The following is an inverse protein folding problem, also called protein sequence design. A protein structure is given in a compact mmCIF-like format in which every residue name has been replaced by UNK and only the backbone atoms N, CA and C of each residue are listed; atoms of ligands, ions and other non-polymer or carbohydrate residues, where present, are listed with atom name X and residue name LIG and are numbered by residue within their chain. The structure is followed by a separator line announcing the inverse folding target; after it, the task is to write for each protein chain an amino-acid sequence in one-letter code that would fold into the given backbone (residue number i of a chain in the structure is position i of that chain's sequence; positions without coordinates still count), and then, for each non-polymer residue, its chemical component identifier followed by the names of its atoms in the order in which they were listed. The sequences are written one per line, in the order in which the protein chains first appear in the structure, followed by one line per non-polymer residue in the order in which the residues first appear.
data_IF_430152090751
#
_entry.id   IF_430152090751
#
_cell.length_a   1.000
_cell.length_b   1.000
_cell.length_c   1.000
_cell.angle_alpha   90.00
_cell.angle_beta   90.00
_cell.angle_gamma   90.00
#
_symmetry.space_group_name_H-M   'P 1'
#
loop_
_entity.id
_entity.type
_entity.pdbx_description
1 polymer ?
#
# COMPACT_ATOMS: atom_id res chain seq x y z
N UNK A 1 14.19 -4.54 -4.74
CA UNK A 1 13.09 -4.04 -3.66
C UNK A 1 13.80 -3.43 -2.76
N UNK A 2 13.16 -1.88 -2.54
CA UNK A 2 13.65 -1.25 -1.23
C UNK A 2 12.30 -1.14 -0.64
N UNK A 3 12.99 -1.93 1.15
CA UNK A 3 12.04 -1.72 2.26
C UNK A 3 12.00 -1.00 2.99
N UNK A 4 11.14 -1.05 3.62
CA UNK A 4 11.14 0.18 5.26
C UNK A 4 10.67 1.91 4.57
N UNK A 5 10.00 1.63 3.10
CA UNK A 5 9.26 2.88 3.03
C UNK A 5 8.26 3.07 3.37
N UNK A 6 7.68 4.73 3.42
CA UNK A 6 5.87 4.96 4.05
C UNK A 6 6.10 6.14 2.94
N UNK A 7 4.73 6.48 3.43
CA UNK A 7 3.77 7.32 2.37
C UNK A 7 4.96 8.75 2.38
N UNK A 8 5.77 8.66 3.13
CA UNK A 8 6.55 10.18 3.60
C UNK A 8 7.11 10.53 1.99
N UNK A 9 8.15 8.99 1.97
CA UNK A 9 9.32 8.93 0.82
C UNK A 9 8.87 8.98 -0.56
N UNK A 10 7.47 9.10 -0.99
CA UNK A 10 6.63 9.03 -2.20
C UNK A 10 5.69 10.24 -1.84
N UNK A 11 5.95 11.43 -0.91
CA UNK A 11 5.02 12.60 -0.99
C UNK A 11 6.38 13.41 -2.17
N UNK A 12 5.34 14.23 -2.96
CA UNK A 12 5.88 15.05 -4.31
C UNK A 12 7.20 16.00 -3.89
N UNK A 13 7.96 15.45 -4.67
CA UNK A 13 9.36 16.65 -4.15
C UNK A 13 10.19 15.85 -5.50
N UNK A 14 10.99 16.49 -5.84
CA UNK A 14 11.95 16.53 -7.27
C UNK A 14 13.20 15.84 -7.09
N UNK A 15 13.48 14.75 -6.16
CA UNK A 15 14.17 13.92 -5.70
C UNK A 15 13.63 12.97 -5.06
N UNK A 16 12.32 12.67 -4.76
CA UNK A 16 11.58 12.04 -4.15
C UNK A 16 11.30 10.28 -4.93
N UNK A 17 11.04 9.44 -4.31
CA UNK A 17 10.53 8.59 -4.78
C UNK A 17 9.73 8.36 -5.80
N UNK A 18 8.69 9.16 -5.43
CA UNK A 18 7.29 9.32 -6.52
C UNK A 18 7.80 9.83 -7.89
N UNK A 19 8.88 10.47 -8.01
CA UNK A 19 9.48 11.53 -9.32
C UNK A 19 10.10 10.26 -9.61
N UNK A 20 10.66 9.10 -9.22
CA UNK A 20 11.74 8.64 -9.91
C UNK A 20 10.51 6.61 -10.67
N UNK A 21 9.81 7.46 -9.86
CA UNK A 21 8.17 6.09 -10.31
C UNK A 21 7.80 6.68 -11.95
N UNK A 22 7.57 8.21 -12.04
CA UNK A 22 7.06 8.90 -12.29
C UNK A 22 8.05 8.90 -13.79
N UNK A 23 9.08 8.91 -13.61
CA UNK A 23 10.69 8.97 -14.64
C UNK A 23 10.33 7.83 -15.31
N UNK A 24 10.24 6.65 -14.52
CA UNK A 24 10.59 5.52 -15.20
C UNK A 24 8.90 4.89 -15.96
N UNK A 25 7.84 5.71 -15.61
CA UNK A 25 6.55 5.38 -16.30
C UNK A 25 6.81 6.09 -17.63
N UNK A 26 7.14 7.28 -17.70
CA UNK A 26 7.17 8.45 -19.09
C UNK A 26 8.04 7.61 -19.66
N UNK A 27 9.11 6.61 -19.10
CA UNK A 27 10.29 5.85 -19.89
C UNK A 27 9.83 4.80 -21.00
N UNK A 28 8.98 4.01 -20.42
CA UNK A 28 8.01 2.39 -20.37
C UNK A 28 6.93 2.59 -20.94
N UNK A 29 5.77 3.75 -20.85
CA UNK A 29 5.02 3.77 -21.02
C UNK A 29 4.38 4.43 -22.52
N UNK A 30 5.08 3.94 -23.40
CA UNK A 30 4.83 4.96 -25.12
C UNK A 30 3.57 4.35 -25.24
N UNK A 31 3.41 3.40 -25.16
CA UNK A 31 1.91 3.36 -25.96
C UNK A 31 0.66 4.05 -25.40
N UNK A 32 0.17 5.25 -25.22
CA UNK A 32 -1.07 5.85 -25.08
C UNK A 32 -2.32 4.73 -25.26
N UNK A 33 -2.50 4.04 -26.33
CA UNK A 33 -3.65 3.25 -26.53
C UNK A 33 -3.72 2.17 -25.11
N UNK A 34 -2.95 1.87 -24.35
CA UNK A 34 -2.99 0.75 -23.12
C UNK A 34 -3.29 1.44 -21.79
N UNK A 35 -4.48 0.93 -21.36
CA UNK A 35 -4.78 1.67 -19.75
C UNK A 35 -2.84 1.13 -19.16
N UNK A 36 -2.75 2.52 -18.20
CA UNK A 36 -1.97 2.78 -17.12
C UNK A 36 -2.45 2.52 -16.03
N UNK A 37 -2.07 1.48 -15.28
CA UNK A 37 -2.81 1.15 -13.69
C UNK A 37 -1.75 1.12 -12.64
N UNK A 38 -1.87 2.64 -11.92
CA UNK A 38 -0.72 2.20 -10.57
C UNK A 38 -1.64 1.37 -9.41
N UNK A 39 -0.73 0.38 -9.13
CA UNK A 39 -1.76 -0.42 -7.60
C UNK A 39 -0.32 0.04 -6.41
N UNK A 40 -1.30 0.66 -5.64
CA UNK A 40 -0.29 1.10 -4.28
C UNK A 40 -1.07 0.25 -3.09
N UNK A 41 0.13 -0.14 -2.54
CA UNK A 41 -0.23 -0.76 -0.85
C UNK A 41 0.67 -0.46 -0.39
N UNK A 42 0.77 0.98 0.57
CA UNK A 42 1.51 1.29 1.39
C UNK A 42 0.67 1.48 2.68
N UNK A 43 1.37 1.65 3.78
CA UNK A 43 0.95 1.79 5.24
C UNK A 43 1.72 1.27 6.15
N UNK A 44 2.09 0.03 5.77
CA UNK A 44 2.46 -1.34 6.74
C UNK A 44 3.85 -0.13 7.59
N UNK A 45 4.31 0.28 7.19
CA UNK A 45 5.71 1.27 7.62
C UNK A 45 5.14 2.12 8.11
N UNK A 46 4.30 3.34 7.66
CA UNK A 46 3.60 4.17 8.11
C UNK A 46 2.90 4.01 9.70
N UNK A 47 2.47 2.47 9.70
CA UNK A 47 1.75 2.31 11.25
C UNK A 47 2.43 1.85 12.24
N UNK A 48 4.25 1.83 11.96
CA UNK A 48 5.31 1.45 12.97
C UNK A 48 5.43 2.89 14.16
N UNK A 49 5.74 2.27 15.20
CA UNK A 49 5.78 3.20 16.58
C UNK A 49 6.89 3.88 16.16
N UNK A 50 8.42 3.28 15.48
CA UNK A 50 9.34 3.90 15.41
C UNK A 50 10.10 3.08 14.41
N UNK A 51 11.16 3.68 14.14
CA UNK A 51 12.24 3.24 12.91
C UNK A 51 11.78 4.00 12.08
N UNK A 52 10.69 3.73 10.75
CA UNK A 52 10.36 4.09 9.15
C UNK A 52 10.83 5.56 9.10
N UNK A 53 10.93 6.28 8.47
CA UNK A 53 10.83 7.72 7.87
C UNK A 53 9.29 8.26 8.02
N UNK A 54 8.84 8.88 8.84
CA UNK A 54 8.03 9.90 9.41
C UNK A 54 6.98 8.90 10.13
N UNK A 55 6.87 7.97 10.38
CA UNK A 55 6.21 6.86 11.16
C UNK A 55 6.51 7.25 12.45
N UNK A 56 5.41 7.01 13.66
CA UNK A 56 4.26 6.59 13.44
C UNK A 56 3.28 8.07 12.16
N UNK A 57 2.55 7.65 11.55
CA UNK A 57 1.29 8.31 11.07
C UNK A 57 0.28 8.16 11.39
N UNK A 58 -0.41 9.13 11.87
CA UNK A 58 -2.09 9.24 11.99
C UNK A 58 -3.13 9.02 10.86
N UNK A 59 -4.32 8.62 11.23
CA UNK A 59 -5.19 8.51 9.75
C UNK A 59 -5.00 9.37 9.18
N UNK A 60 -5.44 10.12 9.81
CA UNK A 60 -5.53 12.08 9.08
C UNK A 60 -4.19 12.40 7.79
N UNK A 61 -3.05 12.05 8.73
CA UNK A 61 -1.40 12.53 7.64
C UNK A 61 -1.40 11.20 6.48
N UNK A 62 -1.60 9.86 7.07
CA UNK A 62 -1.96 8.97 6.16
C UNK A 62 -2.40 9.05 4.62
N UNK A 63 -3.58 9.90 4.88
CA UNK A 63 -5.15 10.18 4.11
C UNK A 63 -4.24 11.05 3.31
N UNK A 64 -3.69 12.10 3.89
CA UNK A 64 -3.13 13.58 3.41
C UNK A 64 -1.85 12.97 2.66
N UNK A 65 -1.24 11.85 2.67
CA UNK A 65 0.28 11.49 1.95
C UNK A 65 -0.89 10.24 0.89
N UNK A 66 -1.63 9.98 0.63
CA UNK A 66 -1.79 8.90 -0.39
C UNK A 66 -2.49 9.53 -1.48
N UNK A 67 -3.26 10.67 -0.22
CA UNK A 67 -4.44 11.78 -1.24
C UNK A 67 -2.80 13.15 -2.47
N UNK A 68 -1.77 13.03 -1.83
CA UNK A 68 -0.56 13.87 -2.63
C UNK A 68 -0.37 13.05 -3.31
N UNK A 69 -0.05 11.68 -3.31
CA UNK A 69 0.76 10.62 -4.27
C UNK A 69 -0.94 10.91 -5.47
N UNK A 70 -1.29 10.25 -4.92
CA UNK A 70 -2.79 10.04 -5.96
C UNK A 70 -3.04 11.22 -7.39
N UNK A 71 -2.88 12.08 -6.63
CA UNK A 71 -3.55 13.69 -7.29
C UNK A 71 -2.09 14.05 -8.04
N UNK A 72 -0.92 13.93 -7.73
CA UNK A 72 0.17 13.85 -8.33
C UNK A 72 0.48 12.53 -9.44
N UNK A 73 -0.22 11.24 -9.25
CA UNK A 73 0.10 10.39 -10.62
C UNK A 73 -1.25 10.75 -11.20
N UNK A 74 -2.40 11.20 -11.17
CA UNK A 74 -3.72 11.85 -12.27
C UNK A 74 -3.23 12.93 -12.88
N UNK A 75 -2.15 13.55 -12.03
CA UNK A 75 -2.15 15.04 -12.87
C UNK A 75 -0.92 14.55 -13.95
N UNK A 76 -0.09 14.01 -13.82
CA UNK A 76 0.80 13.59 -14.69
C UNK A 76 0.83 12.47 -15.79
N UNK A 77 -0.37 11.53 -15.63
CA UNK A 77 -0.84 10.92 -16.26
C UNK A 77 -2.24 10.74 -16.37
N UNK A 78 -2.88 11.94 -17.11
CA UNK A 78 -4.49 11.58 -17.29
C UNK A 78 -4.88 10.26 -17.98
N UNK A 79 -6.12 9.98 -17.18
CA UNK A 79 -6.79 8.76 -18.07
C UNK A 79 -6.19 7.74 -16.96
N UNK A 80 -5.15 7.70 -16.67
CA UNK A 80 -4.86 6.75 -15.19
C UNK A 80 -5.56 5.89 -14.65
N UNK A 81 -5.43 4.55 -14.15
CA UNK A 81 -6.30 4.18 -12.77
C UNK A 81 -5.08 4.35 -11.52
N UNK A 82 -5.33 4.57 -10.26
CA UNK A 82 -5.25 4.40 -9.18
C UNK A 82 -6.09 3.37 -8.62
N UNK A 83 -5.08 1.75 -7.87
CA UNK A 83 -5.79 1.12 -7.56
C UNK A 83 -5.41 0.87 -5.38
N UNK A 84 -5.55 1.04 -4.85
CA UNK A 84 -5.46 1.26 -3.55
C UNK A 84 -5.48 -0.42 -3.18
N UNK A 85 -4.51 -1.20 -2.71
CA UNK A 85 -4.70 -2.47 -2.20
C UNK A 85 -4.30 -2.28 -0.70
N UNK A 86 -5.70 -3.30 0.25
CA UNK A 86 -5.34 -2.89 1.91
C UNK A 86 -4.10 -3.28 2.10
N UNK A 87 -3.10 -2.81 2.80
CA UNK A 87 -1.79 -3.88 3.73
C UNK A 87 -2.13 -5.09 4.64
N UNK A 88 -1.49 -6.01 3.77
CA UNK A 88 -1.58 -7.10 4.68
C UNK A 88 -1.48 -7.17 6.62
N UNK A 89 -2.06 -8.17 7.25
CA UNK A 89 -1.68 -8.05 8.50
C UNK A 89 -0.06 -8.51 8.73
N UNK A 90 0.50 -8.08 9.97
CA UNK A 90 1.44 -8.49 10.10
C UNK A 90 1.76 -9.17 12.29
N UNK A 91 2.74 -9.87 12.64
CA UNK A 91 2.12 -10.48 13.89
C UNK A 91 2.59 -9.08 15.06
N UNK A 92 1.60 -9.24 16.18
CA UNK A 92 2.18 -8.16 17.13
C UNK A 92 3.12 -8.20 17.81
N UNK A 93 4.38 -9.40 17.21
CA UNK A 93 5.46 -9.40 18.18
C UNK A 93 6.47 -8.96 17.21
N UNK A 94 6.00 -7.67 15.57
CA UNK A 94 6.92 -7.45 14.66
C UNK A 94 7.67 -6.08 15.71
N UNK A 95 8.64 -6.53 15.97
CA UNK A 95 10.03 -5.50 16.05
C UNK A 95 11.46 -5.88 15.92
N UNK A 96 11.93 -5.49 14.99
CA UNK A 96 12.97 -5.77 13.98
C UNK A 96 14.20 -4.11 14.65
N UNK A 97 14.45 -3.87 13.46
CA UNK A 97 15.12 -2.43 13.41
C UNK A 97 13.97 -1.46 13.47
N UNK A 98 12.81 -1.67 13.58
CA UNK A 98 11.70 -0.90 13.55
C UNK A 98 10.85 -1.93 14.28
N UNK A 99 9.70 -0.91 15.59
CA UNK A 99 9.04 -1.59 16.29
C UNK A 99 7.96 -1.00 15.79
N UNK A 100 6.86 -2.17 15.39
CA UNK A 100 5.73 -2.18 15.58
C UNK A 100 4.50 -2.59 16.68
N UNK A 101 4.48 -3.64 16.71
CA UNK A 101 3.91 -4.05 18.01
C UNK A 101 2.35 -3.99 17.69
N UNK A 102 1.62 -4.45 18.99
CA UNK A 102 -0.08 -4.57 18.71
C UNK A 102 -0.42 -2.96 18.55
N UNK A 103 0.31 -1.76 18.89
CA UNK A 103 0.05 -0.64 18.42
C UNK A 103 0.30 -0.25 17.34
N UNK A 104 1.24 -0.55 16.73
CA UNK A 104 1.43 -0.46 15.03
C UNK A 104 0.27 -1.02 14.07
N UNK A 105 0.12 -2.56 14.90
CA UNK A 105 -1.17 -3.21 14.26
C UNK A 105 -2.59 -2.68 14.17
N UNK A 106 -2.98 -2.48 15.34
CA UNK A 106 -4.13 -1.42 15.41
C UNK A 106 -4.11 -0.11 14.95
N UNK A 107 -2.80 0.64 14.48
CA UNK A 107 -2.84 1.73 14.10
C UNK A 107 -2.96 1.49 12.34
N UNK A 108 -2.36 0.21 11.56
CA UNK A 108 -2.30 0.19 10.63
C UNK A 108 -3.76 -0.36 10.08
N UNK A 109 -4.59 -0.63 10.94
CA UNK A 109 -6.23 -1.15 10.52
C UNK A 109 -6.81 0.14 10.42
N UNK A 110 -6.59 1.23 11.14
CA UNK A 110 -7.15 2.48 10.66
C UNK A 110 -7.12 3.24 9.92
N UNK A 111 -6.08 2.67 9.13
CA UNK A 111 -6.01 3.34 7.74
C UNK A 111 -6.95 2.58 6.49
N UNK A 112 -7.62 1.25 6.75
CA UNK A 112 -8.18 1.08 5.70
C UNK A 112 -9.58 1.71 5.55
N UNK A 113 -10.74 2.37 6.55
CA UNK A 113 -11.27 2.88 6.05
C UNK A 113 -11.15 4.65 5.65
N UNK A 114 -9.96 4.72 5.75
CA UNK A 114 -9.52 6.38 4.70
C UNK A 114 -9.44 5.97 3.54
N UNK A 115 -8.56 5.15 3.20
CA UNK A 115 -8.79 4.19 1.85
C UNK A 115 -9.90 4.33 1.20
N UNK A 116 -11.15 3.46 1.76
CA UNK A 116 -12.27 3.57 1.48
C UNK A 116 -13.13 5.44 1.34
N UNK A 117 -12.50 5.52 1.85
CA UNK A 117 -12.94 7.75 2.21
C UNK A 117 -12.51 7.91 0.97
N UNK A 118 -11.34 8.01 0.36
CA UNK A 118 -10.42 8.77 -0.76
C UNK A 118 -11.34 8.12 -1.75
N UNK A 119 -11.54 6.78 -2.03
CA UNK A 119 -12.43 6.27 -3.44
C UNK A 119 -13.74 7.10 -3.14
N UNK A 120 -14.42 7.20 -2.32
CA UNK A 120 -15.43 7.77 -2.56
C UNK A 120 -15.42 9.13 -2.83
N UNK A 121 -14.11 10.16 -1.86
CA UNK A 121 -14.14 11.17 -2.35
C UNK A 121 -13.86 11.28 -3.75
N UNK A 122 -13.07 10.54 -4.64
CA UNK A 122 -12.79 10.71 -5.80
C UNK A 122 -13.32 10.15 -6.75
N UNK A 123 -14.60 9.11 -6.18
CA UNK A 123 -15.72 8.66 -7.12
C UNK A 123 -16.40 10.15 -7.57
N UNK A 124 -16.60 11.09 -7.04
CA UNK A 124 -17.37 12.69 -7.71
C UNK A 124 -16.54 13.41 -7.91
N UNK A 125 -15.04 13.30 -7.56
CA UNK A 125 -14.17 14.85 -8.90
C UNK A 125 -13.43 13.93 -9.71
N UNK A 126 -13.24 12.49 -9.76
CA UNK A 126 -12.33 11.87 -11.02
C UNK A 126 -13.10 10.41 -11.18
N UNK A 127 -14.56 10.30 -11.59
CA UNK A 127 -15.28 8.87 -11.43
C UNK A 127 -14.48 8.06 -12.43
N UNK A 128 -14.74 7.14 -11.39
CA UNK A 128 -13.64 5.62 -11.85
C UNK A 128 -12.06 5.65 -12.10
N UNK A 129 -11.64 6.51 -11.86
CA UNK A 129 -10.03 6.87 -11.98
C UNK A 129 -9.06 6.15 -10.59
N UNK A 130 -10.01 6.46 -9.28
CA UNK A 130 -9.45 5.63 -8.04
C UNK A 130 -10.38 4.72 -7.56
N UNK A 131 -9.93 3.72 -7.35
CA UNK A 131 -10.49 2.16 -7.12
C UNK A 131 -10.17 1.82 -5.95
N UNK A 132 -10.86 1.16 -4.98
CA UNK A 132 -10.73 -0.04 -4.31
C UNK A 132 -10.44 -1.49 -4.90
N UNK A 133 -8.83 -2.09 -4.59
CA UNK A 133 -8.76 -3.35 -5.12
C UNK A 133 -9.19 -4.41 -3.90
N UNK A 134 -7.94 -5.61 -3.61
CA UNK A 134 -8.12 -6.17 -2.29
C UNK A 134 -8.49 -5.65 -0.89
N UNK A 135 -8.95 -6.16 -0.59
CA UNK A 135 -9.29 -5.80 1.16
C UNK A 135 -9.40 -7.25 1.77
N UNK A 136 -9.56 -8.39 1.09
CA UNK A 136 -9.80 -9.78 2.00
C UNK A 136 -8.02 -10.16 2.45
N UNK A 137 -6.81 -9.76 1.46
CA UNK A 137 -5.64 -10.34 2.06
C UNK A 137 -5.35 -10.37 3.79
N UNK A 138 -5.65 -8.90 3.86
CA UNK A 138 -5.20 -8.81 5.68
C UNK A 138 -5.97 -9.95 6.73
N UNK A 139 -6.71 -10.35 6.55
CA UNK A 139 -7.77 -11.65 7.65
C UNK A 139 -7.16 -13.20 7.03
N UNK A 140 -6.76 -12.96 5.43
CA UNK A 140 -6.38 -14.30 5.33
C UNK A 140 -4.48 -14.48 5.52
N UNK A 141 -3.93 -13.90 5.43
CA UNK A 141 -2.84 -13.65 6.13
C UNK A 141 -2.64 -13.46 7.64
N UNK A 142 -3.69 -12.90 7.89
CA UNK A 142 -4.23 -12.89 9.70
C UNK A 142 -3.95 -14.83 10.20
N UNK A 143 -4.89 -15.65 9.43
CA UNK A 143 -5.50 -16.92 9.64
C UNK A 143 -4.22 -17.85 9.22
N UNK A 144 -3.54 -17.43 8.04
CA UNK A 144 -2.68 -18.35 7.75
C UNK A 144 -1.27 -18.02 7.81
N UNK A 145 -0.69 -16.71 8.86
CA UNK A 145 0.58 -16.43 8.70
C UNK A 145 1.84 -17.53 9.02
N UNK A 146 1.42 -18.71 9.44
CA UNK A 146 2.42 -19.53 9.69
C UNK A 146 2.42 -20.75 8.86
N UNK A 147 1.49 -20.44 7.54
CA UNK A 147 2.52 -20.82 6.80
C UNK A 147 2.91 -19.84 5.12
N UNK A 148 2.66 -18.91 5.22
CA UNK A 148 2.73 -18.32 4.03
C UNK A 148 3.44 -16.99 4.21
N UNK A 149 3.64 -16.54 5.74
CA UNK A 149 4.61 -15.36 6.59
C UNK A 149 6.51 -16.01 6.58
N UNK A 150 7.25 -15.48 6.71
CA UNK A 150 8.43 -16.27 7.21
C UNK A 150 8.80 -15.89 8.22
N UNK A 151 8.71 -16.92 9.20
CA UNK A 151 9.55 -16.73 10.97
C UNK A 151 10.81 -15.88 10.82
N UNK A 152 10.38 -15.00 11.43
CA UNK A 152 12.01 -14.19 11.77
C UNK A 152 12.05 -13.11 12.85
N UNK A 153 13.30 -13.49 13.28
CA UNK A 153 13.62 -12.96 14.88
C UNK A 153 14.28 -11.93 15.23
N UNK A 154 13.45 -11.16 16.12
CA UNK A 154 13.20 -9.89 16.57
C UNK A 154 13.03 -9.34 18.09
N UNK A 155 13.33 -8.28 18.31
CA UNK A 155 12.82 -8.20 20.24
C UNK A 155 12.74 -8.40 20.69
N UNK A 156 11.32 -8.29 20.17
CA UNK A 156 10.31 -9.18 20.97
C UNK A 156 10.19 -10.52 20.68
N UNK A 157 10.50 -11.22 19.76
CA UNK A 157 10.59 -13.25 20.36
C UNK A 157 10.76 -13.46 17.98
N UNK A 158 9.76 -14.33 17.96
CA UNK A 158 9.93 -14.45 16.53
C UNK A 158 8.21 -13.52 16.05
N UNK A 159 8.77 -13.09 14.80
CA UNK A 159 7.79 -12.29 14.41
C UNK A 159 7.23 -12.92 12.29
N UNK A 160 6.50 -12.20 12.45
CA UNK A 160 5.91 -12.59 11.22
C UNK A 160 5.43 -11.27 9.95
N UNK A 161 5.91 -10.96 9.28
CA UNK A 161 5.74 -9.76 8.61
C UNK A 161 5.61 -9.91 6.83
N UNK A 162 6.89 -10.10 6.44
CA UNK A 162 7.13 -10.47 5.22
C UNK A 162 6.89 -12.19 4.52
N UNK A 163 5.93 -11.85 3.51
CA UNK A 163 5.34 -13.47 2.78
C UNK A 163 6.54 -14.10 2.25
N UNK A 164 6.51 -15.29 2.35
CA UNK A 164 7.34 -16.47 1.80
C UNK A 164 6.79 -16.60 0.83
N UNK A 165 7.82 -17.45 -0.44
CA UNK A 165 7.36 -17.73 -1.62
C UNK A 165 5.45 -17.90 -2.20
N UNK A 166 5.41 -18.95 -1.23
CA UNK A 166 3.70 -19.37 -0.89
C UNK A 166 2.79 -18.00 -1.08
N UNK A 167 3.01 -16.96 -0.10
CA UNK A 167 2.35 -15.86 0.33
C UNK A 167 2.75 -14.82 -0.71
N UNK A 168 3.61 -14.65 -1.17
CA UNK A 168 3.27 -13.83 -2.09
C UNK A 168 2.63 -14.16 -3.15
N UNK A 169 3.10 -15.47 -4.04
CA UNK A 169 1.80 -16.19 -4.95
C UNK A 169 0.81 -15.77 -4.59
N UNK A 170 -0.01 -16.33 -3.05
CA UNK A 170 -1.30 -15.64 -3.00
C UNK A 170 -1.65 -14.53 -2.60
N UNK A 171 -0.30 -13.51 -2.51
CA UNK A 171 -0.97 -12.16 -2.42
C UNK A 171 -1.07 -11.69 -3.66
N UNK A 172 -0.25 -11.92 -4.63
CA UNK A 172 -0.27 -11.95 -5.72
C UNK A 172 -1.78 -12.16 -6.78
N UNK A 173 -2.44 -13.24 -6.34
CA UNK A 173 -4.07 -13.65 -6.78
C UNK A 173 -4.24 -12.31 -6.01
N UNK A 174 -4.57 -12.21 -4.73
CA UNK A 174 -5.72 -11.23 -4.27
C UNK A 174 -5.66 -10.03 -4.78
N UNK A 175 -4.29 -9.55 -4.97
CA UNK A 175 -4.21 -8.11 -5.79
C UNK A 175 -4.53 -8.17 -7.25
N UNK A 176 -4.16 -9.12 -7.95
CA UNK A 176 -4.68 -9.32 -9.63
C UNK A 176 -6.14 -9.47 -9.57
N UNK A 177 -6.93 -9.98 -8.66
CA UNK A 177 -8.19 -10.00 -8.69
C UNK A 177 -9.02 -9.25 -8.15
N UNK A 178 -8.23 -8.38 -7.27
CA UNK A 178 -8.83 -6.94 -6.93
C UNK A 178 -8.85 -5.98 -7.96
N UNK A 179 -7.61 -6.17 -8.72
CA UNK A 179 -7.48 -4.96 -9.62
C UNK A 179 -8.73 -5.51 -10.94
N UNK A 180 -8.44 -6.85 -11.41
CA UNK A 180 -9.60 -7.04 -12.12
C UNK A 180 -10.89 -6.80 -12.27
N UNK A 181 -11.51 -7.01 -10.92
CA UNK A 181 -13.09 -6.49 -10.23
C UNK A 181 -13.10 -5.44 -10.31
N UNK A 182 -11.80 -4.38 -9.69
CA UNK A 182 -12.40 -2.98 -9.38
C UNK A 182 -12.05 -2.52 -11.09
N UNK A 183 -11.48 -3.33 -12.14
CA UNK A 183 -11.38 -2.11 -13.26
C UNK A 183 -12.73 -3.29 -14.36
N UNK A 184 -13.26 -4.08 -13.93
CA UNK A 184 -14.45 -4.96 -14.47
C UNK A 184 -16.14 -3.95 -14.16
N UNK A 185 -15.88 -3.57 -12.83
CA UNK A 185 -17.46 -2.77 -12.61
C UNK A 185 -17.30 -1.16 -13.60
N UNK A 186 -16.98 -0.40 -14.26
CA UNK A 186 -16.67 0.63 -14.35
C UNK A 186 -17.02 0.50 -16.28
#
# INVERSE_FOLDING_TARGET
MRSGYTTVNFLPSAAGELSKVIAAVKLFHTDMTRLLVFSISLGTNDSAEEGPRGAPLYPEEYRTNIKAITDKLLDEFPGCKVVYQQPIWYSITTYNRSRYLAAGLARLQTYFPELKNLVAEYSQSKPGQVLMGDTEAFDYFKENYLTDLIPESGNAGTFYLHPNKKGAETLGKFWAEGIWNALSVN
#
